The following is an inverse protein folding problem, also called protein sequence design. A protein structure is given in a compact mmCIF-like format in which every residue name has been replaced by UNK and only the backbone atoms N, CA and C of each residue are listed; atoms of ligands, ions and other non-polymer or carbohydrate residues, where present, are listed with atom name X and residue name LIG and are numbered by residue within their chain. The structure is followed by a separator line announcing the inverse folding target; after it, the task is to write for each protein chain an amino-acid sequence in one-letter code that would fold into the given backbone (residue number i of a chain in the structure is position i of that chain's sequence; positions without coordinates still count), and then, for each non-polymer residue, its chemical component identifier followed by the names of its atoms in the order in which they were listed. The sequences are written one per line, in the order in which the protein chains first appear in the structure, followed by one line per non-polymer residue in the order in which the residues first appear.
data_IF_405220626680
#
_entry.id   IF_405220626680
#
_cell.length_a   1.000
_cell.length_b   1.000
_cell.length_c   1.000
_cell.angle_alpha   90.00
_cell.angle_beta   90.00
_cell.angle_gamma   90.00
#
_symmetry.space_group_name_H-M   'P 1'
#
loop_
_entity.id
_entity.type
_entity.pdbx_description
1 polymer ?
#
# COMPACT_ATOMS: atom_id res chain seq x y z
N UNK A 1 -18.35 -13.47 -1.95
CA UNK A 1 -17.18 -14.27 -2.26
C UNK A 1 -16.08 -14.01 -1.28
N UNK A 2 -15.25 -15.46 -0.89
CA UNK A 2 -14.39 -15.13 -0.04
C UNK A 2 -13.31 -13.83 -0.26
N UNK A 3 -13.08 -13.46 0.45
CA UNK A 3 -11.68 -12.24 0.49
C UNK A 3 -10.06 -12.87 0.07
N UNK A 4 -9.94 -12.42 -0.58
CA UNK A 4 -8.72 -12.63 -1.20
C UNK A 4 -7.29 -12.13 -0.83
N UNK A 5 -5.94 -13.06 -0.30
CA UNK A 5 -5.11 -12.37 0.38
C UNK A 5 -3.88 -12.08 -0.81
N UNK A 6 -3.34 -11.40 -0.24
CA UNK A 6 -2.16 -10.84 -1.14
C UNK A 6 -0.86 -11.11 0.06
N UNK A 7 0.00 -10.71 -0.45
CA UNK A 7 1.31 -10.68 0.02
C UNK A 7 2.95 -9.47 -0.62
N UNK A 8 3.09 -8.70 0.20
CA UNK A 8 4.08 -7.99 -0.38
C UNK A 8 5.11 -8.20 -0.78
N UNK A 9 5.49 -8.36 -1.89
CA UNK A 9 7.13 -8.87 -2.51
C UNK A 9 8.19 -8.57 -1.49
N UNK A 10 7.98 -7.12 -1.52
CA UNK A 10 8.99 -5.90 -0.14
C UNK A 10 9.20 -6.90 1.54
N UNK A 11 8.65 -7.83 1.89
CA UNK A 11 8.37 -8.05 2.67
C UNK A 11 9.77 -8.96 3.61
N UNK A 12 10.19 -9.61 2.21
CA UNK A 12 11.16 -10.91 2.35
C UNK A 12 12.78 -10.05 1.59
N UNK A 13 13.27 -8.46 1.60
CA UNK A 13 14.13 -7.92 1.01
C UNK A 13 15.40 -8.64 0.62
N UNK A 14 15.68 -9.85 2.16
CA UNK A 14 17.30 -10.97 2.10
C UNK A 14 16.53 -11.48 0.99
N UNK A 15 15.90 -12.04 0.13
CA UNK A 15 15.88 -13.01 -0.53
C UNK A 15 15.92 -12.31 -2.20
N UNK A 16 16.48 -12.85 -3.16
CA UNK A 16 16.24 -12.60 -4.30
C UNK A 16 14.52 -12.04 -4.49
N UNK A 17 14.46 -11.47 -5.37
CA UNK A 17 12.37 -11.26 -6.21
C UNK A 17 11.92 -12.64 -6.51
N UNK A 18 13.02 -13.13 -7.30
CA UNK A 18 12.33 -14.72 -7.84
C UNK A 18 12.08 -15.11 -6.49
N UNK A 19 12.95 -15.62 -5.42
CA UNK A 19 13.15 -15.95 -4.59
C UNK A 19 11.73 -15.52 -3.47
N UNK A 20 11.46 -14.47 -3.34
CA UNK A 20 10.46 -13.89 -2.66
C UNK A 20 9.20 -13.95 -3.13
N UNK A 21 8.95 -14.07 -4.58
CA UNK A 21 7.70 -14.52 -5.09
C UNK A 21 7.60 -15.62 -4.79
N UNK A 22 8.68 -16.65 -5.50
CA UNK A 22 8.64 -18.13 -5.04
C UNK A 22 8.28 -18.75 -3.20
N UNK A 23 8.43 -18.34 -2.45
CA UNK A 23 7.80 -18.07 -1.26
C UNK A 23 6.90 -17.75 -1.13
N UNK A 24 6.15 -17.05 -1.47
CA UNK A 24 5.06 -15.78 -1.45
C UNK A 24 4.31 -17.01 -1.93
N UNK A 25 4.06 -17.50 -3.13
CA UNK A 25 3.43 -18.74 -4.06
C UNK A 25 3.12 -20.45 -3.15
N UNK A 26 4.26 -20.36 -2.35
CA UNK A 26 4.85 -21.23 -1.96
C UNK A 26 3.47 -21.48 -0.20
N UNK A 27 3.55 -20.13 0.24
CA UNK A 27 2.61 -19.73 1.52
C UNK A 27 1.25 -19.93 0.85
N UNK A 28 0.63 -20.10 -0.53
CA UNK A 28 -0.35 -20.02 -0.92
C UNK A 28 -1.23 -18.64 -0.92
N UNK A 29 -1.02 -17.35 -0.78
CA UNK A 29 -1.24 -16.23 -1.27
C UNK A 29 -1.68 -16.40 -2.65
N UNK A 30 -3.48 -16.00 -2.78
CA UNK A 30 -3.73 -15.26 -4.19
C UNK A 30 -3.17 -14.53 -4.80
N UNK A 31 -2.25 -13.53 -4.25
CA UNK A 31 -1.55 -12.25 -4.96
C UNK A 31 -0.51 -12.09 -4.59
N UNK A 32 0.18 -10.92 -4.87
CA UNK A 32 1.44 -10.26 -4.49
C UNK A 32 0.94 -8.79 -4.66
N UNK A 33 1.73 -8.03 -3.61
CA UNK A 33 1.76 -6.25 -4.13
C UNK A 33 3.16 -6.46 -4.29
N UNK A 34 3.36 -5.30 -5.45
CA UNK A 34 4.19 -5.38 -5.85
C UNK A 34 4.92 -3.74 -5.24
N UNK A 35 5.74 -3.28 -4.65
CA UNK A 35 6.64 -2.17 -4.13
C UNK A 35 7.42 -2.00 -5.36
N UNK A 36 7.06 -0.43 -5.83
CA UNK A 36 8.59 0.17 -6.92
C UNK A 36 8.60 1.09 -6.02
N UNK A 37 10.02 0.97 -4.84
CA UNK A 37 10.15 1.86 -3.83
C UNK A 37 11.70 2.43 -4.13
N UNK A 38 11.87 3.22 -4.64
CA UNK A 38 13.21 3.40 -5.14
C UNK A 38 14.21 2.84 -3.76
N UNK A 39 15.25 2.56 -4.53
CA UNK A 39 16.03 2.27 -2.95
C UNK A 39 15.87 1.08 -1.95
N UNK A 40 14.98 0.68 -2.43
CA UNK A 40 14.20 -0.05 -0.79
C UNK A 40 13.39 -1.15 -1.30
N UNK A 41 12.73 -1.59 -2.29
CA UNK A 41 12.25 -2.50 -2.80
C UNK A 41 13.17 -3.73 -3.77
N UNK A 42 12.57 -4.95 -4.15
CA UNK A 42 13.68 -5.52 -5.24
C UNK A 42 13.23 -4.85 -6.43
N UNK A 43 12.44 -3.96 -6.98
CA UNK A 43 12.22 -3.38 -8.34
C UNK A 43 12.15 -1.89 -7.86
N UNK A 44 12.83 -1.29 -8.70
CA UNK A 44 12.99 0.69 -8.59
C UNK A 44 12.61 1.58 -9.52
N UNK A 45 11.92 2.18 -9.65
CA UNK A 45 11.05 2.85 -10.99
C UNK A 45 12.49 3.15 -11.79
N UNK A 46 13.58 3.86 -10.78
CA UNK A 46 14.77 4.18 -11.93
C UNK A 46 15.37 3.25 -12.93
N UNK A 47 15.66 2.37 -12.84
CA UNK A 47 15.72 0.87 -13.30
C UNK A 47 14.91 0.46 -14.22
N UNK A 48 13.53 0.35 -13.52
CA UNK A 48 12.46 -0.56 -14.51
C UNK A 48 11.74 0.64 -15.67
N UNK A 49 11.82 1.96 -15.40
CA UNK A 49 11.01 2.52 -16.62
C UNK A 49 12.09 2.96 -17.48
N UNK A 50 13.27 2.80 -17.79
CA UNK A 50 14.59 2.58 -18.68
C UNK A 50 13.75 1.66 -20.02
N UNK A 51 13.37 0.22 -19.57
CA UNK A 51 12.89 -0.73 -20.65
C UNK A 51 11.40 -1.31 -20.05
N UNK A 52 10.70 -0.44 -19.84
CA UNK A 52 9.15 -0.63 -19.08
C UNK A 52 8.71 -1.82 -19.36
N UNK A 53 8.05 -1.43 -20.90
CA UNK A 53 7.37 -2.65 -21.49
C UNK A 53 7.78 -3.92 -21.53
N UNK A 54 9.33 -4.29 -21.49
CA UNK A 54 9.84 -5.25 -21.22
C UNK A 54 10.28 -5.95 -19.67
N UNK A 55 10.26 -4.70 -18.29
CA UNK A 55 10.38 -5.23 -17.32
C UNK A 55 8.49 -5.71 -16.48
N UNK A 56 7.82 -5.01 -16.91
CA UNK A 56 6.38 -5.42 -16.59
C UNK A 56 6.30 -6.48 -17.53
N UNK A 57 6.29 -7.01 -18.65
CA UNK A 57 6.20 -8.53 -19.25
C UNK A 57 6.76 -9.40 -18.23
N UNK A 58 8.15 -8.77 -18.13
CA UNK A 58 9.03 -9.74 -17.21
C UNK A 58 8.28 -9.80 -15.92
N UNK A 59 7.94 -9.06 -15.25
CA UNK A 59 7.21 -9.21 -14.31
C UNK A 59 5.50 -10.13 -14.17
N UNK A 60 4.94 -9.86 -15.40
CA UNK A 60 3.41 -10.59 -15.46
C UNK A 60 3.91 -12.27 -15.82
N UNK A 61 5.32 -12.28 -16.50
CA UNK A 61 5.55 -14.02 -16.41
C UNK A 61 6.12 -14.38 -15.16
N UNK A 62 6.57 -13.44 -14.11
CA UNK A 62 7.12 -14.15 -13.04
C UNK A 62 5.88 -14.14 -11.92
N UNK A 63 4.80 -13.94 -11.95
CA UNK A 63 3.55 -14.03 -11.17
C UNK A 63 2.70 -14.95 -12.00
N UNK A 64 2.80 -15.07 -13.05
CA UNK A 64 2.01 -16.03 -14.24
C UNK A 64 2.43 -17.48 -13.51
N UNK A 65 3.63 -17.72 -14.03
CA UNK A 65 4.55 -19.02 -13.56
C UNK A 65 4.22 -19.19 -11.94
N UNK A 66 3.88 -18.57 -11.28
CA UNK A 66 3.70 -19.27 -10.10
C UNK A 66 2.01 -19.00 -9.49
N UNK A 67 1.69 -18.93 -10.31
CA UNK A 67 -0.16 -18.39 -10.27
C UNK A 67 -0.82 -17.84 -9.24
N UNK A 68 0.33 -16.48 -9.21
CA UNK A 68 -0.17 -15.25 -8.72
C UNK A 68 -0.41 -14.21 -8.98
N UNK A 69 -2.02 -13.75 -8.37
CA UNK A 69 -2.41 -12.48 -9.57
C UNK A 69 -1.66 -10.94 -8.81
N UNK A 70 -1.52 -10.24 -9.65
CA UNK A 70 -1.03 -8.67 -9.23
C UNK A 70 -1.81 -8.04 -8.29
N UNK A 71 -2.20 -7.71 -7.10
CA UNK A 71 -2.95 -7.55 -6.28
C UNK A 71 -2.83 -5.70 -6.41
N UNK A 72 -1.85 -5.65 -6.02
CA UNK A 72 -1.63 -3.86 -5.69
C UNK A 72 0.01 -3.43 -6.37
N UNK A 73 0.17 -2.78 -7.03
CA UNK A 73 1.31 -2.09 -7.13
C UNK A 73 1.67 -0.62 -6.83
N UNK A 74 2.19 -0.45 -5.33
CA UNK A 74 2.62 0.26 -4.15
C UNK A 74 3.91 1.22 -5.14
N UNK A 75 3.84 2.19 -5.16
CA UNK A 75 4.45 3.61 -5.19
C UNK A 75 5.28 4.06 -4.36
N UNK A 76 6.67 4.32 -4.49
CA UNK A 76 7.31 5.42 -3.59
C UNK A 76 8.20 6.30 -4.19
N UNK A 77 8.26 7.47 -4.64
CA UNK A 77 9.14 8.05 -5.80
C UNK A 77 10.62 8.26 -5.03
N UNK A 78 10.48 8.46 -3.43
CA UNK A 78 12.11 8.67 -3.08
C UNK A 78 12.15 7.72 -1.86
N UNK A 79 13.07 7.76 -1.26
CA UNK A 79 13.66 6.81 -0.41
C UNK A 79 13.00 7.88 1.30
N UNK A 80 12.83 8.68 1.35
CA UNK A 80 11.71 9.91 1.99
C UNK A 80 10.28 10.28 1.79
N UNK A 81 9.70 10.58 2.46
CA UNK A 81 8.42 10.94 2.53
C UNK A 81 8.35 12.60 1.42
N UNK A 82 9.15 13.47 1.57
CA UNK A 82 9.41 15.00 1.66
C UNK A 82 9.86 15.15 0.17
N UNK A 83 10.90 14.65 -0.47
CA UNK A 83 12.10 15.19 -1.65
C UNK A 83 11.06 14.99 -2.97
N UNK A 84 10.41 13.89 -3.37
CA UNK A 84 9.82 13.75 -4.05
C UNK A 84 7.93 13.95 -3.99
N UNK A 85 7.77 14.26 -2.93
CA UNK A 85 5.96 14.17 -2.32
C UNK A 85 5.19 14.68 -3.40
N UNK A 86 4.44 13.67 -3.61
CA UNK A 86 3.02 14.64 -5.11
C UNK A 86 2.87 15.77 -4.44
N UNK A 87 2.37 16.66 -3.58
CA UNK A 87 2.44 18.23 -3.09
C UNK A 87 3.01 19.02 -2.51
N UNK A 88 4.81 18.54 -3.49
CA UNK A 88 5.84 19.35 -3.16
C UNK A 88 5.80 20.16 -3.71
N UNK A 89 5.74 21.55 -2.77
CA UNK A 89 6.02 23.04 -3.02
C UNK A 89 6.61 23.99 -4.06
N UNK A 90 7.66 22.90 -4.96
CA UNK A 90 8.22 23.30 -6.33
C UNK A 90 7.67 22.28 -7.26
N UNK A 91 6.91 23.51 -8.12
CA UNK A 91 6.16 22.85 -9.45
C UNK A 91 7.48 22.06 -10.05
N UNK A 92 8.29 21.58 -10.38
CA UNK A 92 9.16 20.96 -10.71
C UNK A 92 9.43 19.70 -10.28
N UNK A 93 9.35 19.39 -8.97
CA UNK A 93 9.00 18.60 -8.36
C UNK A 93 8.23 17.43 -8.56
N UNK A 94 6.73 18.50 -8.69
CA UNK A 94 5.71 17.80 -9.01
C UNK A 94 5.70 16.94 -10.55
N UNK A 95 5.93 17.82 -11.02
CA UNK A 95 6.25 17.50 -12.54
C UNK A 95 6.87 16.22 -12.32
N UNK A 96 7.88 15.99 -11.85
CA UNK A 96 8.74 14.91 -11.87
C UNK A 96 7.85 13.79 -11.25
N UNK A 97 7.08 13.76 -10.02
CA UNK A 97 6.38 12.95 -9.30
C UNK A 97 5.28 12.32 -10.16
N UNK A 98 4.47 13.22 -11.03
CA UNK A 98 3.55 13.26 -12.24
C UNK A 98 4.13 12.04 -13.07
N UNK A 99 5.41 12.83 -13.67
CA UNK A 99 5.81 11.38 -14.30
C UNK A 99 6.40 10.17 -14.27
N UNK A 100 6.75 10.56 -12.92
CA UNK A 100 6.50 8.83 -12.39
C UNK A 100 5.56 7.71 -11.81
N UNK A 101 4.74 8.59 -11.84
CA UNK A 101 3.21 8.19 -11.32
C UNK A 101 2.35 7.83 -13.01
N UNK A 102 2.79 8.20 -13.96
CA UNK A 102 2.21 8.02 -15.74
C UNK A 102 2.88 6.68 -15.55
N UNK A 103 4.63 7.20 -15.72
CA UNK A 103 5.09 5.47 -15.68
C UNK A 103 4.80 4.35 -14.98
N UNK A 104 4.37 4.58 -13.98
CA UNK A 104 3.79 3.42 -13.01
C UNK A 104 2.29 3.04 -13.31
N UNK A 105 1.13 3.70 -14.29
CA UNK A 105 0.03 3.66 -14.89
C UNK A 105 0.27 2.35 -15.79
N UNK A 106 1.38 3.44 -16.52
CA UNK A 106 1.85 2.19 -18.34
C UNK A 106 2.73 0.94 -17.31
N UNK A 107 3.26 0.95 -16.65
CA UNK A 107 3.67 -0.36 -16.09
C UNK A 107 2.88 -1.27 -15.72
N UNK A 108 1.68 -0.71 -14.88
CA UNK A 108 0.63 -1.58 -14.08
C UNK A 108 -0.41 -1.98 -15.25
N UNK A 109 -0.42 -0.95 -16.11
CA UNK A 109 -1.43 -1.88 -17.43
C UNK A 109 -0.48 -3.07 -18.28
N UNK A 110 0.25 -2.89 -18.31
CA UNK A 110 1.43 -4.13 -19.58
C UNK A 110 1.82 -4.68 -18.34
N UNK A 111 1.65 -4.85 -16.85
CA UNK A 111 1.43 -6.03 -15.86
C UNK A 111 0.27 -7.00 -15.76
N UNK A 112 -0.64 -5.94 -16.38
CA UNK A 112 -1.95 -6.67 -16.52
C UNK A 112 -2.70 -6.41 -14.55
N UNK A 113 -2.34 -5.30 -13.99
CA UNK A 113 -2.96 -4.92 -12.56
C UNK A 113 -3.60 -3.94 -12.92
N UNK A 114 -4.47 -3.99 -12.23
CA UNK A 114 -5.87 -2.43 -12.00
C UNK A 114 -5.77 -1.89 -10.68
N UNK A 115 -4.62 -2.15 -9.87
CA UNK A 115 -5.00 -1.10 -8.15
C UNK A 115 -3.81 -0.52 -8.56
N UNK A 116 -3.70 0.95 -7.70
CA UNK A 116 -2.04 1.55 -7.55
C UNK A 116 -2.43 2.09 -6.01
N UNK A 117 -1.47 1.68 -5.27
CA UNK A 117 -1.28 2.96 -4.05
C UNK A 117 -0.08 3.69 -4.25
N UNK A 118 -0.43 4.81 -3.22
CA UNK A 118 0.72 5.79 -3.11
C UNK A 118 0.80 6.40 -1.79
N UNK A 119 2.25 7.10 -1.48
CA UNK A 119 1.95 8.09 -0.51
C UNK A 119 0.93 9.63 -0.80
N UNK A 120 0.43 10.37 -0.05
CA UNK A 120 -0.80 11.12 -0.48
C UNK A 120 -0.25 12.43 0.02
N UNK A 121 1.17 12.30 0.41
CA UNK A 121 2.31 13.61 0.35
C UNK A 121 1.97 13.88 1.80
N UNK A 122 2.99 14.93 1.93
CA UNK A 122 3.11 15.41 3.70
C UNK A 122 2.66 16.98 4.17
N UNK A 123 2.02 17.31 5.04
CA UNK A 123 2.22 18.56 5.14
C UNK A 123 4.06 19.84 5.61
N UNK A 124 4.30 21.06 4.28
CA UNK A 124 5.47 21.08 4.85
C UNK A 124 5.70 22.75 5.43
N UNK A 125 6.50 22.27 6.37
CA UNK A 125 6.36 23.38 7.78
C UNK A 125 6.90 24.86 6.78
N UNK A 126 7.11 24.64 5.74
CA UNK A 126 7.38 26.27 5.39
C UNK A 126 6.49 27.22 4.86
N UNK A 127 5.33 26.54 5.28
CA UNK A 127 3.76 27.32 4.26
C UNK A 127 2.55 27.19 5.42
N UNK A 128 1.80 27.87 4.93
CA UNK A 128 0.38 26.90 6.08
C UNK A 128 -0.07 25.82 5.43
N UNK A 129 -0.54 25.01 6.52
CA UNK A 129 -1.07 23.60 6.14
C UNK A 129 -1.79 23.43 5.59
N UNK A 130 -3.21 24.71 4.64
CA UNK A 130 -3.93 24.46 4.27
C UNK A 130 -3.68 24.25 2.26
N UNK A 131 -2.35 25.14 2.56
CA UNK A 131 -1.85 25.16 1.16
C UNK A 131 -0.81 23.99 0.53
N UNK A 132 -0.81 23.37 1.70
CA UNK A 132 -0.09 21.65 1.78
C UNK A 132 -1.66 20.89 1.29
N UNK A 133 -2.70 21.25 1.86
CA UNK A 133 -3.64 20.14 1.84
C UNK A 133 -4.23 20.48 0.44
N UNK A 134 -4.50 22.14 0.00
CA UNK A 134 -4.94 22.09 -1.06
C UNK A 134 -4.28 21.56 -2.51
N UNK A 135 -3.30 21.45 -2.33
CA UNK A 135 -2.54 21.21 -3.47
C UNK A 135 -1.95 19.80 -3.45
N UNK A 136 -2.50 19.07 -2.21
CA UNK A 136 -2.54 17.54 -2.25
C UNK A 136 -3.82 17.47 -2.79
N UNK A 137 -4.83 17.76 -2.83
CA UNK A 137 -6.21 17.36 -3.27
C UNK A 137 -5.79 17.90 -5.18
N UNK A 138 -5.33 18.27 -5.26
CA UNK A 138 -5.36 19.18 -6.79
C UNK A 138 -4.39 17.53 -7.67
N UNK A 139 -3.21 17.39 -6.70
CA UNK A 139 -2.40 16.24 -7.48
C UNK A 139 -3.27 15.13 -6.93
N UNK A 140 -3.57 14.65 -6.31
CA UNK A 140 -4.43 13.35 -6.15
C UNK A 140 -5.91 13.19 -6.96
N UNK A 141 -6.35 14.21 -7.30
CA UNK A 141 -7.54 14.35 -8.52
C UNK A 141 -6.79 14.34 -9.86
N UNK A 142 -5.76 15.05 -10.04
CA UNK A 142 -4.95 14.40 -11.39
C UNK A 142 -4.57 12.76 -11.45
N UNK A 143 -4.27 12.04 -10.12
CA UNK A 143 -3.90 10.93 -10.29
C UNK A 143 -5.04 9.97 -10.85
N UNK A 144 -5.97 10.30 -9.67
CA UNK A 144 -7.37 9.55 -9.80
C UNK A 144 -7.85 9.77 -11.31
N UNK A 145 -8.03 11.06 -12.04
CA UNK A 145 -8.40 10.80 -13.40
C UNK A 145 -7.22 9.98 -14.45
N UNK A 146 -6.42 10.18 -14.07
CA UNK A 146 -5.23 9.45 -15.02
C UNK A 146 -5.22 8.08 -14.86
N UNK A 147 -5.70 7.91 -13.24
CA UNK A 147 -5.69 6.19 -13.58
C UNK A 147 -7.22 5.50 -13.90
N UNK A 148 -7.84 6.34 -13.61
CA UNK A 148 -9.17 6.29 -14.27
C UNK A 148 -9.61 5.99 -15.36
N UNK A 149 -8.82 6.46 -15.87
CA UNK A 149 -8.90 6.84 -17.97
C UNK A 149 -8.40 5.84 -18.26
N UNK A 150 -7.63 4.56 -17.39
CA UNK A 150 -6.95 3.57 -17.61
C UNK A 150 -7.85 2.44 -17.54
N UNK A 151 -8.38 2.81 -16.50
CA UNK A 151 -9.38 1.38 -15.58
C UNK A 151 -8.67 1.19 -14.47
N UNK A 152 -7.81 1.67 -14.09
CA UNK A 152 -7.35 1.40 -12.85
C UNK A 152 -7.82 2.25 -11.85
N UNK A 153 -7.46 1.51 -10.18
CA UNK A 153 -8.44 2.50 -9.12
C UNK A 153 -6.97 2.70 -8.68
N UNK A 154 -6.75 4.07 -8.19
CA UNK A 154 -5.72 4.48 -7.43
C UNK A 154 -6.25 4.86 -6.01
N UNK A 155 -5.26 4.42 -4.79
CA UNK A 155 -5.32 4.56 -3.57
C UNK A 155 -4.49 4.97 -2.83
N UNK A 156 -4.49 5.94 -1.85
CA UNK A 156 -3.18 6.18 -1.04
C UNK A 156 -3.47 5.63 0.12
N UNK A 157 -1.97 5.60 0.71
CA UNK A 157 -2.02 4.76 2.19
C UNK A 157 -1.51 5.96 2.90
N UNK A 158 -2.57 6.02 4.00
CA UNK A 158 -2.79 6.92 4.73
C UNK A 158 -1.85 6.77 6.36
N UNK A 159 -0.59 7.37 5.93
CA UNK A 159 0.27 6.41 7.11
C UNK A 159 1.02 7.80 7.62
N UNK A 160 1.78 7.01 8.87
CA UNK A 160 2.40 7.96 9.86
C UNK A 160 3.54 8.90 9.41
N UNK A 161 3.08 10.29 9.71
CA UNK A 161 3.70 11.47 9.46
C UNK A 161 3.46 12.10 8.04
N UNK A 162 2.45 11.67 7.44
CA UNK A 162 1.21 11.95 6.18
C UNK A 162 0.72 13.04 6.17
N UNK A 163 0.15 13.94 5.43
CA UNK A 163 -1.05 14.81 5.69
C UNK A 163 -2.29 14.00 6.13
N UNK A 164 -2.41 13.11 5.99
CA UNK A 164 -3.38 11.98 6.25
C UNK A 164 -3.36 11.49 7.27
N UNK A 165 -2.56 11.34 8.62
CA UNK A 165 -2.27 10.83 9.52
C UNK A 165 -3.08 10.25 10.70
N UNK A 166 -4.52 10.89 10.63
CA UNK A 166 -5.82 10.30 11.42
C UNK A 166 -6.59 9.84 10.74
N UNK A 167 -7.42 9.05 10.93
CA UNK A 167 -8.88 8.10 10.71
C UNK A 167 -9.53 9.52 10.28
N UNK A 168 -9.54 10.80 10.72
CA UNK A 168 -10.13 11.89 10.42
C UNK A 168 -9.37 12.57 9.36
N UNK A 169 -8.44 12.64 9.23
CA UNK A 169 -7.51 13.23 7.82
C UNK A 169 -8.17 12.31 6.71
N UNK A 170 -7.51 11.13 7.20
CA UNK A 170 -7.48 10.10 6.03
C UNK A 170 -9.00 10.17 5.24
N UNK A 171 -10.43 10.55 6.39
CA UNK A 171 -11.40 10.25 5.32
C UNK A 171 -12.06 11.54 4.86
N UNK A 172 -11.35 12.62 5.51
CA UNK A 172 -11.67 14.06 5.07
C UNK A 172 -10.88 14.00 3.17
N UNK A 173 -9.90 13.13 3.53
CA UNK A 173 -9.19 14.25 2.09
C UNK A 173 -9.64 12.80 1.06
N UNK A 174 -10.04 11.45 1.17
CA UNK A 174 -10.27 10.74 0.17
C UNK A 174 -11.89 11.41 0.25
N UNK A 175 -12.97 11.39 0.37
CA UNK A 175 -13.53 12.03 0.36
C UNK A 175 -14.22 13.53 -0.39
N UNK A 176 -13.04 14.43 -0.34
CA UNK A 176 -12.83 15.99 -0.96
C UNK A 176 -12.11 15.60 -2.17
N UNK A 177 -11.66 14.21 -2.71
CA UNK A 177 -11.23 13.81 -3.86
C UNK A 177 -12.18 13.22 -4.79
N UNK A 178 -12.48 13.35 -5.94
CA UNK A 178 -13.37 11.93 -6.59
C UNK A 178 -12.62 10.99 -7.30
N UNK A 179 -13.48 9.97 -7.09
CA UNK A 179 -12.60 8.81 -7.15
C UNK A 179 -10.95 8.10 -6.76
N UNK A 180 -11.16 8.82 -5.20
CA UNK A 180 -9.73 8.68 -4.13
C UNK A 180 -10.18 7.25 -3.71
N UNK A 181 -9.63 6.64 -3.45
CA UNK A 181 -9.37 5.33 -2.28
C UNK A 181 -8.82 5.38 -1.19
N UNK A 182 -8.49 4.24 -0.33
CA UNK A 182 -7.89 3.76 0.70
C UNK A 182 -6.60 2.82 0.52
N UNK A 183 -5.92 2.80 0.28
CA UNK A 183 -4.81 1.42 0.45
C UNK A 183 -5.10 1.76 2.25
N UNK A 184 -5.65 0.64 3.04
CA UNK A 184 -6.35 1.40 4.40
C UNK A 184 -4.89 0.01 5.47
N UNK A 185 -3.70 0.45 6.43
CA UNK A 185 -3.04 0.27 6.86
C UNK A 185 -3.83 0.41 8.27
N UNK A 186 -4.32 0.13 9.51
CA UNK A 186 -5.00 -0.07 10.57
C UNK A 186 -3.64 0.43 11.39
N UNK A 187 -1.99 -0.52 11.21
CA UNK A 187 -1.32 0.28 11.99
C UNK A 187 -0.62 0.90 12.38
N UNK A 188 -0.71 2.23 11.15
CA UNK A 188 -0.02 3.56 10.98
C UNK A 188 -1.29 4.25 12.44
N UNK A 189 -2.22 3.76 12.46
CA UNK A 189 -3.31 4.67 13.34
C UNK A 189 -3.10 3.96 14.96
N UNK A 190 -3.27 2.50 14.88
CA UNK A 190 -3.03 1.39 16.07
C UNK A 190 -1.37 2.16 16.99
N UNK A 191 -0.90 2.55 15.88
CA UNK A 191 0.81 2.91 16.76
C UNK A 191 0.70 4.27 17.32
N UNK A 192 -0.31 4.94 16.91
CA UNK A 192 -0.65 6.26 17.46
C UNK A 192 -1.63 6.43 18.81
N UNK A 193 -2.13 4.74 18.94
CA UNK A 193 -2.84 4.55 20.79
C UNK A 193 -4.76 4.40 19.48
N UNK A 194 -4.75 4.82 18.80
CA UNK A 194 -6.04 5.19 17.89
C UNK A 194 -6.87 3.71 18.37
N UNK A 195 -8.40 3.53 18.88
CA UNK A 195 -8.50 2.61 18.67
C UNK A 195 -9.38 1.73 16.92
N UNK A 196 -9.61 0.46 17.36
CA UNK A 196 -10.02 -0.05 16.04
C UNK A 196 -11.68 0.60 15.29
N UNK A 197 -12.30 0.81 16.68
CA UNK A 197 -13.73 1.47 16.52
C UNK A 197 -13.73 3.12 15.57
N UNK A 198 -12.17 3.64 15.88
CA UNK A 198 -12.22 5.09 15.38
C UNK A 198 -11.75 4.74 13.41
N UNK A 199 -10.79 3.37 13.65
CA UNK A 199 -10.64 3.21 12.39
C UNK A 199 -11.07 2.95 10.86
N UNK A 200 -12.22 1.67 11.91
CA UNK A 200 -13.33 0.92 11.29
C UNK A 200 -14.27 1.24 10.45
N UNK A 201 -15.07 2.77 10.10
CA UNK A 201 -15.36 3.39 9.04
C UNK A 201 -14.33 3.59 7.71
N UNK A 202 -13.31 3.96 7.93
CA UNK A 202 -12.33 3.78 6.75
C UNK A 202 -12.33 2.80 6.62
N UNK A 203 -13.06 1.71 6.11
CA UNK A 203 -12.94 0.15 5.36
C UNK A 203 -14.06 0.40 4.40
N UNK A 204 -15.09 1.24 4.42
CA UNK A 204 -16.25 1.26 3.69
C UNK A 204 -15.44 2.40 2.10
N UNK A 205 -14.13 3.21 2.75
CA UNK A 205 -13.67 3.81 1.66
C UNK A 205 -12.30 3.11 1.10
N UNK A 206 -12.45 2.26 1.18
CA UNK A 206 -10.80 1.29 0.83
C UNK A 206 -11.16 0.51 -0.32
N UNK A 207 -10.30 0.19 -1.24
CA UNK A 207 -10.15 -0.34 -2.34
C UNK A 207 -9.17 -1.45 -2.24
N UNK A 208 -8.23 -1.53 -1.49
CA UNK A 208 -6.70 -2.32 -0.84
C UNK A 208 -6.35 -2.01 0.71
N UNK A 209 -6.31 -3.66 1.45
CA UNK A 209 -5.85 -2.92 3.02
C UNK A 209 -4.71 -3.53 3.09
N UNK A 210 -3.56 -2.99 3.90
CA UNK A 210 -2.83 -3.57 4.38
C UNK A 210 -2.94 -4.64 5.82
N UNK A 211 -2.33 -5.51 6.44
CA UNK A 211 -2.37 -6.43 7.58
C UNK A 211 -1.09 -6.59 8.19
N UNK A 212 -0.88 -6.12 9.22
CA UNK A 212 0.09 -6.77 9.82
C UNK A 212 -0.02 -6.47 11.58
N UNK A 213 0.64 -7.07 12.60
CA UNK A 213 0.75 -6.72 13.90
C UNK A 213 1.39 -5.48 14.34
N UNK A 214 0.36 -4.83 15.09
CA UNK A 214 0.66 -3.62 15.68
C UNK A 214 0.07 -3.47 16.61
N UNK A 215 0.60 -2.34 17.67
CA UNK A 215 0.29 -1.51 19.23
C UNK A 215 0.50 -0.10 19.23
N UNK A 216 0.02 -0.29 20.66
CA UNK A 216 0.35 1.60 20.75
C UNK A 216 1.98 1.51 20.74
N UNK A 217 2.76 2.19 20.54
CA UNK A 217 4.06 2.84 19.90
C UNK A 217 4.89 1.82 19.07
N UNK A 218 3.90 1.04 18.78
CA UNK A 218 4.85 -0.50 17.81
C UNK A 218 4.28 0.33 16.32
N UNK A 219 4.64 0.56 15.34
CA UNK A 219 3.78 0.21 14.19
C UNK A 219 3.95 -1.24 13.73
N UNK A 220 5.10 -1.97 13.75
CA UNK A 220 5.17 -3.61 13.47
C UNK A 220 5.24 -4.41 14.91
N UNK A 221 4.33 -5.08 15.36
CA UNK A 221 4.44 -5.99 16.62
C UNK A 221 4.78 -7.40 16.04
N UNK A 222 4.67 -8.34 16.60
CA UNK A 222 4.30 -9.42 16.51
C UNK A 222 2.80 -10.06 16.34
N UNK A 223 2.75 -11.33 16.57
CA UNK A 223 1.06 -12.12 15.92
C UNK A 223 0.30 -11.72 17.70
N UNK A 224 1.61 -11.96 18.26
CA UNK A 224 1.08 -11.94 20.04
C UNK A 224 0.66 -10.60 20.82
N UNK A 225 1.74 -9.98 20.44
CA UNK A 225 1.72 -8.51 21.09
C UNK A 225 0.37 -7.82 20.26
N UNK A 226 -0.11 -8.07 18.88
CA UNK A 226 -1.00 -7.11 17.84
C UNK A 226 -2.16 -7.40 18.79
N UNK A 227 -2.60 -5.99 18.76
CA UNK A 227 -4.37 -5.11 19.51
C UNK A 227 -5.22 -4.93 18.16
N UNK A 228 -5.07 -5.44 17.08
CA UNK A 228 -5.79 -4.97 15.97
C UNK A 228 -6.43 -6.40 16.05
N UNK A 229 -8.02 -6.18 16.28
CA UNK A 229 -9.03 -7.08 15.86
C UNK A 229 -9.27 -7.57 14.62
N UNK A 230 -8.49 -8.18 13.86
CA UNK A 230 -8.61 -8.81 12.06
C UNK A 230 -9.85 -9.52 11.87
N UNK A 231 -10.56 -10.30 12.90
CA UNK A 231 -11.80 -11.00 13.02
C UNK A 231 -13.10 -9.91 12.52
N UNK A 232 -12.39 -9.21 13.43
CA UNK A 232 -13.96 -8.03 13.19
C UNK A 232 -13.89 -7.23 11.61
N UNK A 233 -12.71 -6.96 11.87
CA UNK A 233 -11.96 -5.75 10.48
C UNK A 233 -12.64 -6.72 8.99
N UNK A 234 -12.36 -8.08 8.60
CA UNK A 234 -12.79 -9.15 8.19
C UNK A 234 -13.99 -9.18 7.71
N UNK A 235 -15.17 -9.27 9.01
CA UNK A 235 -16.55 -9.40 9.21
C UNK A 235 -16.99 -8.35 8.45
N UNK A 236 -16.23 -6.56 9.16
CA UNK A 236 -16.84 -5.05 8.58
C UNK A 236 -16.59 -5.46 7.61
N UNK A 237 -15.75 -5.37 6.57
CA UNK A 237 -15.42 -5.75 5.40
C UNK A 237 -16.27 -6.39 4.41
N UNK A 238 -17.38 -7.69 4.79
CA UNK A 238 -18.24 -8.15 3.92
C UNK A 238 -19.25 -7.36 4.52
N UNK A 239 -19.61 -6.65 5.42
CA UNK A 239 -20.63 -5.70 5.97
C UNK A 239 -21.05 -4.68 4.84
N UNK A 240 -19.92 -4.31 4.72
CA UNK A 240 -19.90 -3.44 3.57
C UNK A 240 -19.48 -3.23 1.93
N UNK A 241 -19.33 -4.83 1.82
CA UNK A 241 -19.21 -5.41 0.63
C UNK A 241 -17.89 -5.00 0.01
N UNK A 242 -16.88 -4.68 0.60
CA UNK A 242 -15.14 -5.26 0.12
C UNK A 242 -15.07 -6.27 -0.73
N UNK A 243 -14.54 -5.46 -1.65
CA UNK A 243 -14.01 -6.42 -2.54
C UNK A 243 -12.06 -6.72 -3.34
N UNK A 244 -11.43 -5.59 -2.59
CA UNK A 244 -10.25 -5.91 -2.93
C UNK A 244 -9.47 -6.93 -1.91
N UNK A 245 -8.09 -6.39 -2.33
CA UNK A 245 -7.12 -7.75 -1.36
C UNK A 245 -7.24 -7.31 0.09
N UNK A 246 -6.66 -8.03 0.81
CA UNK A 246 -6.06 -8.00 2.39
C UNK A 246 -4.41 -8.47 2.11
N UNK A 247 -3.66 -7.82 1.83
CA UNK A 247 -2.14 -7.37 1.78
C UNK A 247 -1.69 -7.98 2.84
N UNK A 248 -0.44 -9.17 3.52
CA UNK A 248 -0.26 -9.45 4.41
C UNK A 248 1.22 -8.24 4.04
N UNK A 249 1.50 -7.45 5.05
CA UNK A 249 2.60 -6.32 5.00
C UNK A 249 3.85 -6.12 6.13
N UNK A 250 4.46 -7.40 6.52
CA UNK A 250 6.07 -7.23 7.62
C UNK A 250 6.70 -6.69 7.07
N UNK A 251 7.41 -6.23 7.33
CA UNK A 251 8.11 -4.98 6.55
C UNK A 251 9.71 -5.33 7.33
N UNK A 252 10.81 -5.79 6.71
CA UNK A 252 12.12 -5.65 7.10
C UNK A 252 13.10 -4.33 6.82
N UNK A 253 12.59 -2.83 7.49
CA UNK A 253 13.28 -2.07 7.56
C UNK A 253 13.75 -1.70 9.05
N UNK A 254 14.49 -0.55 9.27
CA UNK A 254 14.61 0.19 10.35
C UNK A 254 14.08 1.23 11.18
N UNK A 255 13.60 1.71 10.16
CA UNK A 255 11.69 2.34 10.47
C UNK A 255 10.95 2.09 11.04
N UNK A 256 10.79 2.86 12.13
CA UNK A 256 9.58 2.27 13.26
C UNK A 256 10.28 1.18 13.59
N UNK A 257 11.39 0.72 13.87
CA UNK A 257 11.73 -0.61 14.40
C UNK A 257 11.15 -2.01 13.82
N UNK A 258 10.50 -1.72 12.63
CA UNK A 258 9.83 -3.20 11.97
C UNK A 258 10.86 -4.45 11.54
N UNK A 259 12.49 -4.33 11.29
CA UNK A 259 13.18 -5.12 11.09
C UNK A 259 13.74 -6.06 12.73
N UNK A 260 12.77 -5.31 14.12
CA UNK A 260 12.64 -6.44 15.60
C UNK A 260 12.24 -7.64 15.39
N UNK A 261 11.02 -7.81 14.09
CA UNK A 261 10.10 -8.58 13.96
C UNK A 261 10.43 -10.05 13.19
N UNK A 262 10.28 -10.92 13.46
CA UNK A 262 10.45 -12.13 12.17
C UNK A 262 9.35 -12.06 11.33
N UNK A 263 9.69 -11.39 10.02
CA UNK A 263 8.83 -10.99 9.18
C UNK A 263 8.21 -12.58 8.45
N UNK A 264 9.15 -13.85 8.36
CA UNK A 264 8.27 -14.73 7.68
C UNK A 264 7.55 -15.58 8.73
N UNK A 265 7.95 -15.84 10.04
CA UNK A 265 6.92 -16.18 10.74
C UNK A 265 5.43 -15.42 11.23
N UNK A 266 5.98 -14.45 11.55
CA UNK A 266 4.45 -13.42 11.30
C UNK A 266 3.54 -13.25 10.44
N UNK A 267 4.10 -13.32 8.98
CA UNK A 267 2.90 -13.82 7.95
C UNK A 267 2.51 -14.96 7.58
N UNK A 268 3.30 -16.29 8.46
CA UNK A 268 2.47 -17.35 8.41
C UNK A 268 1.15 -16.73 9.62
N UNK A 269 1.56 -17.21 10.79
CA UNK A 269 0.41 -16.57 11.80
C UNK A 269 -0.73 -15.78 11.77
N UNK A 270 -0.08 -14.56 10.74
CA UNK A 270 -1.28 -13.81 10.71
C UNK A 270 -2.08 -14.46 8.87
N UNK A 271 -1.86 -14.70 7.88
CA UNK A 271 -2.34 -15.51 7.12
C UNK A 271 -2.91 -16.25 7.25
N UNK A 272 -2.59 -17.56 8.63
CA UNK A 272 -3.44 -18.84 9.09
C UNK A 272 -4.34 -17.93 9.76
N UNK A 273 -4.61 -17.21 10.55
CA UNK A 273 -5.27 -16.43 11.20
C UNK A 273 -6.89 -15.78 10.51
N UNK A 274 -6.35 -15.03 9.50
CA UNK A 274 -7.49 -14.53 8.27
C UNK A 274 -7.73 -15.89 7.39
N UNK A 275 -7.30 -16.51 7.52
CA UNK A 275 -7.51 -17.85 6.48
C UNK A 275 -9.08 -18.83 7.47
N UNK A 276 -8.47 -18.58 8.58
CA UNK A 276 -9.54 -19.39 9.91
C UNK A 276 -10.74 -18.42 9.93
N UNK A 277 -10.61 -17.21 9.61
CA UNK A 277 -11.95 -16.07 9.52
C UNK A 277 -12.34 -15.99 8.31
N UNK A 278 -12.13 -16.74 7.04
CA UNK A 278 -12.46 -16.73 5.78
C UNK A 278 -12.18 -15.69 5.00
N UNK A 279 -11.22 -15.32 4.87
CA UNK A 279 -10.25 -15.00 3.78
C UNK A 279 -9.39 -15.66 3.10
N UNK A 280 -8.51 -15.69 2.30
CA UNK A 280 -7.89 -16.75 1.32
C UNK A 280 -9.39 -17.49 0.63
N UNK A 281 -8.44 -18.59 -0.55
CA UNK A 281 -9.35 -19.92 -0.92
C UNK A 281 -8.64 -21.04 0.00
#
# INVERSE_FOLDING_TARGET
MALKLACADFAFPLLSHDHSLDLIAMLGFDGADIGLFEGRSHLWPSRLFGDLKRSARALAGKLSDRGLELADVFLQTAPDFVSIAPNHPDLQVRRQARELFDRTVEFTLECGGKHISALPGVTFATEPESESLDRCRDELAWRCERAAGQGIVFAIEAHVGSIASTPLTAAALVRSVPGLSLTLDYTHFTRGGIADLEIEPLIALASHFHARGARAGRLQASFQENVIDYARVLETMRKVGYTGYVGVEYVWIDWEHCNEVDNLSETVLLRDFLRLHGAGA
#
